data_IF_074187388067
#
_entry.id   IF_074187388067
#
_cell.length_a   1.000
_cell.length_b   1.000
_cell.length_c   1.000
_cell.angle_alpha   90.00
_cell.angle_beta   90.00
_cell.angle_gamma   90.00
#
_symmetry.space_group_name_H-M   'P 1'
#
loop_
_entity.id
_entity.type
_entity.pdbx_description
1 polymer ?
#
# COMPACT_ATOMS: atom_id res chain seq x y z
N UNK A 1 12.33 -9.53 -6.40
CA UNK A 1 11.82 -9.30 -7.42
C UNK A 1 12.69 -7.68 -7.94
N UNK A 2 13.03 -6.59 -7.00
CA UNK A 2 13.73 -5.00 -7.20
C UNK A 2 14.92 -5.17 -7.62
N UNK A 3 16.03 -5.92 -7.05
CA UNK A 3 17.25 -6.09 -7.71
C UNK A 3 17.41 -6.82 -8.75
N UNK A 4 16.69 -7.39 -8.94
CA UNK A 4 17.40 -8.56 -10.69
C UNK A 4 16.19 -8.19 -11.71
N UNK A 5 14.87 -8.76 -11.16
CA UNK A 5 13.69 -8.90 -12.35
C UNK A 5 13.75 -7.03 -12.82
N UNK A 6 13.41 -6.25 -11.96
CA UNK A 6 13.20 -5.13 -12.73
C UNK A 6 14.78 -4.67 -13.64
N UNK A 7 15.85 -4.40 -13.06
CA UNK A 7 17.10 -4.25 -13.83
C UNK A 7 17.24 -4.99 -15.29
N UNK A 8 16.98 -6.27 -15.14
CA UNK A 8 17.17 -7.34 -16.61
C UNK A 8 16.02 -6.94 -17.09
N UNK A 9 14.85 -6.84 -16.93
CA UNK A 9 14.03 -6.57 -17.72
C UNK A 9 13.29 -5.32 -18.31
N UNK A 10 14.06 -4.72 -17.43
CA UNK A 10 13.35 -3.08 -18.04
C UNK A 10 14.94 -2.54 -18.81
N UNK A 11 16.13 -3.00 -19.14
CA UNK A 11 17.10 -3.27 -19.68
C UNK A 11 16.97 -4.16 -21.60
N UNK A 12 16.38 -5.33 -20.95
CA UNK A 12 16.17 -6.12 -22.38
C UNK A 12 15.01 -5.65 -23.17
N UNK A 13 14.18 -6.04 -22.58
CA UNK A 13 12.22 -5.09 -23.03
C UNK A 13 11.96 -3.82 -23.18
N UNK A 14 12.90 -3.56 -22.41
CA UNK A 14 12.40 -1.30 -22.53
C UNK A 14 11.41 -1.34 -21.24
N UNK A 15 10.67 -2.27 -20.90
CA UNK A 15 9.45 -2.20 -19.94
C UNK A 15 9.74 -3.31 -18.82
N UNK A 16 8.96 -3.29 -17.85
CA UNK A 16 9.21 -4.32 -16.55
C UNK A 16 7.16 -5.25 -17.47
N UNK A 17 7.98 -6.75 -17.82
CA UNK A 17 6.50 -7.26 -18.08
C UNK A 17 5.66 -8.14 -17.09
N UNK A 18 5.29 -7.59 -15.63
CA UNK A 18 4.88 -8.03 -14.92
C UNK A 18 3.96 -9.27 -15.02
N UNK A 19 2.68 -9.00 -16.42
CA UNK A 19 1.66 -9.59 -16.05
C UNK A 19 2.33 -10.71 -16.84
N UNK A 20 3.56 -10.94 -17.85
CA UNK A 20 4.03 -12.21 -17.76
C UNK A 20 4.62 -13.40 -16.79
N UNK A 21 5.33 -12.06 -15.77
CA UNK A 21 5.93 -12.72 -14.29
C UNK A 21 4.31 -13.13 -13.49
N UNK A 22 3.28 -12.71 -13.54
CA UNK A 22 2.54 -12.70 -12.86
C UNK A 22 2.19 -12.07 -10.98
N UNK A 23 2.51 -10.75 -11.26
CA UNK A 23 3.14 -10.02 -10.09
C UNK A 23 2.24 -8.83 -10.39
N UNK A 24 2.39 -7.93 -10.97
CA UNK A 24 1.51 -6.83 -11.21
C UNK A 24 1.16 -5.83 -12.30
N UNK A 25 0.94 -6.59 -13.15
CA UNK A 25 1.06 -6.10 -14.46
C UNK A 25 2.22 -5.36 -15.00
N UNK A 26 2.25 -5.50 -16.60
CA UNK A 26 3.18 -4.79 -17.57
C UNK A 26 3.48 -3.17 -16.63
N UNK A 27 4.72 -2.79 -16.37
CA UNK A 27 4.67 -1.14 -16.00
C UNK A 27 6.19 -0.62 -17.30
N UNK A 28 5.89 0.71 -17.35
CA UNK A 28 7.00 1.17 -18.27
C UNK A 28 8.27 1.55 -17.19
N UNK A 29 9.32 1.32 -18.11
CA UNK A 29 10.62 1.13 -17.35
C UNK A 29 11.22 2.61 -16.44
N UNK A 30 10.42 3.66 -16.95
CA UNK A 30 10.96 4.05 -15.83
C UNK A 30 10.27 4.10 -14.27
N UNK A 31 8.79 3.76 -14.75
CA UNK A 31 7.99 3.63 -13.64
C UNK A 31 8.74 2.48 -12.56
N UNK A 32 9.02 1.42 -13.20
CA UNK A 32 9.27 0.46 -12.71
C UNK A 32 10.58 0.80 -11.60
N UNK A 33 11.81 1.55 -12.36
CA UNK A 33 12.83 1.84 -11.75
C UNK A 33 12.65 2.60 -10.73
N UNK A 34 11.46 3.54 -10.79
CA UNK A 34 11.36 4.50 -9.73
C UNK A 34 10.59 3.50 -8.30
N UNK A 35 9.44 3.04 -8.59
CA UNK A 35 8.89 1.77 -8.24
C UNK A 35 10.14 1.03 -6.87
N UNK A 36 11.43 0.42 -7.95
CA UNK A 36 12.16 -0.21 -7.46
C UNK A 36 13.23 0.63 -6.14
N UNK A 37 13.24 1.64 -6.15
CA UNK A 37 14.30 2.70 -5.84
C UNK A 37 13.21 3.25 -4.27
N UNK A 38 12.35 3.07 -4.06
CA UNK A 38 11.38 3.65 -3.30
C UNK A 38 11.01 2.45 -2.57
N UNK A 39 11.01 0.68 -3.13
CA UNK A 39 10.54 0.06 -1.93
C UNK A 39 11.94 -0.64 -1.98
N UNK A 40 13.00 -0.39 -2.01
CA UNK A 40 14.47 -0.32 -1.28
C UNK A 40 15.23 0.50 -0.43
N UNK A 41 14.82 1.72 -0.34
CA UNK A 41 15.28 2.87 0.43
C UNK A 41 14.49 2.76 1.82
N UNK A 42 15.21 2.97 2.40
CA UNK A 42 14.34 3.24 4.07
C UNK A 42 13.39 4.74 3.81
N UNK A 43 13.72 5.24 3.06
CA UNK A 43 13.16 6.43 3.00
C UNK A 43 11.77 6.60 1.57
N UNK A 44 11.50 5.58 1.11
CA UNK A 44 10.74 5.47 0.46
C UNK A 44 10.37 6.19 -0.77
N UNK A 45 9.66 7.00 -1.08
CA UNK A 45 8.83 7.51 -2.08
C UNK A 45 9.97 8.92 -1.84
N UNK A 46 10.62 9.26 -0.78
CA UNK A 46 11.23 10.77 -0.09
C UNK A 46 12.38 10.45 -1.10
N UNK A 47 12.78 9.97 -1.12
CA UNK A 47 14.44 10.16 -2.19
C UNK A 47 14.13 10.73 -3.60
N UNK A 48 13.09 10.29 -3.73
CA UNK A 48 12.54 11.52 -5.37
C UNK A 48 11.53 12.27 -5.29
N UNK A 49 11.19 12.01 -4.21
CA UNK A 49 9.93 13.84 -3.60
C UNK A 49 9.71 14.07 -2.22
N UNK A 50 11.25 14.48 -1.60
CA UNK A 50 11.38 15.20 -0.50
C UNK A 50 10.20 15.95 0.45
N UNK A 51 10.17 16.96 -0.28
CA UNK A 51 9.33 18.37 -0.15
C UNK A 51 7.66 17.76 0.46
N UNK A 52 6.93 16.03 -0.02
CA UNK A 52 5.70 15.86 0.31
C UNK A 52 5.95 15.59 1.69
N UNK A 53 7.22 15.15 2.63
CA UNK A 53 7.45 14.99 4.09
C UNK A 53 6.53 16.06 4.34
N UNK A 54 6.87 17.31 4.47
CA UNK A 54 5.95 18.29 4.83
C UNK A 54 4.44 18.66 5.05
N UNK A 55 4.44 18.43 3.80
CA UNK A 55 2.77 18.26 3.35
C UNK A 55 2.19 17.06 3.85
N UNK A 56 2.84 15.95 3.66
CA UNK A 56 1.77 15.14 4.59
C UNK A 56 1.62 15.28 6.33
N UNK A 57 2.50 15.85 6.68
CA UNK A 57 2.60 16.62 8.00
C UNK A 57 0.85 17.67 8.00
N UNK A 58 1.19 18.62 7.06
CA UNK A 58 0.19 19.71 7.24
C UNK A 58 -1.74 18.80 7.00
N UNK A 59 -1.49 17.76 6.93
CA UNK A 59 -2.57 16.84 6.61
C UNK A 59 -3.77 17.11 8.04
N UNK A 60 -4.86 17.09 8.16
CA UNK A 60 -5.65 17.34 9.27
C UNK A 60 -6.55 16.57 9.15
N UNK A 61 -7.08 15.95 7.78
CA UNK A 61 -8.29 15.46 8.10
C UNK A 61 -8.51 14.13 8.57
N UNK A 62 -9.22 13.24 8.86
CA UNK A 62 -9.35 12.21 9.64
C UNK A 62 -8.97 10.69 8.71
N UNK A 63 -7.91 10.29 9.28
CA UNK A 63 -7.68 9.17 8.43
C UNK A 63 -8.07 7.80 9.31
N UNK A 64 -8.57 6.60 8.45
CA UNK A 64 -9.00 5.57 8.73
C UNK A 64 -7.73 4.71 8.25
N UNK A 65 -6.91 4.08 8.98
CA UNK A 65 -5.73 3.43 8.63
C UNK A 65 -6.34 1.78 8.53
N UNK A 66 -6.35 1.29 7.80
CA UNK A 66 -6.96 -0.06 7.70
C UNK A 66 -5.68 -1.19 7.52
N UNK A 67 -5.33 -1.86 8.23
CA UNK A 67 -4.47 -3.10 8.13
C UNK A 67 -4.80 -4.62 7.99
N UNK A 68 -4.22 -5.38 7.22
CA UNK A 68 -4.41 -6.75 7.20
C UNK A 68 -3.54 -7.28 7.90
N UNK A 69 -4.53 -8.56 8.70
CA UNK A 69 -3.05 -9.67 9.28
C UNK A 69 -2.10 -10.38 8.66
N UNK A 70 -3.04 -10.79 7.09
CA UNK A 70 -2.48 -11.84 6.35
C UNK A 70 -1.99 -11.05 5.22
N UNK A 71 -1.50 -10.18 5.04
CA UNK A 71 -0.89 -9.06 4.54
C UNK A 71 0.48 -9.39 3.77
N UNK A 72 0.54 -9.93 2.99
CA UNK A 72 2.33 -10.51 2.25
C UNK A 72 3.07 -9.58 1.90
N UNK A 73 2.79 -7.99 1.43
CA UNK A 73 3.76 -7.30 1.11
C UNK A 73 4.28 -5.64 2.34
N UNK A 74 2.97 -5.70 2.68
CA UNK A 74 2.61 -4.65 4.14
C UNK A 74 3.25 -4.96 5.31
N UNK A 75 4.50 -4.63 5.95
CA UNK A 75 4.51 -5.13 7.66
C UNK A 75 3.92 -4.20 8.17
N UNK A 76 3.29 -4.48 9.58
CA UNK A 76 2.94 -3.70 11.02
C UNK A 76 4.21 -2.79 10.82
N UNK A 77 5.15 -3.21 10.71
CA UNK A 77 6.29 -1.78 10.86
C UNK A 77 5.96 -0.79 10.14
N UNK A 78 5.96 -1.38 8.79
CA UNK A 78 5.82 -0.30 7.48
C UNK A 78 4.61 0.91 7.65
N UNK A 79 3.89 0.17 7.91
CA UNK A 79 2.30 0.45 8.32
C UNK A 79 2.23 1.62 9.01
N UNK A 80 2.87 1.99 10.45
CA UNK A 80 3.20 2.67 11.58
C UNK A 80 4.44 3.63 11.11
N UNK A 81 5.45 3.41 9.92
CA UNK A 81 6.35 4.38 9.70
C UNK A 81 5.30 5.21 8.57
N UNK A 82 4.66 4.80 7.81
CA UNK A 82 3.98 5.82 7.31
C UNK A 82 2.74 6.41 7.78
N UNK A 83 2.08 6.30 9.13
CA UNK A 83 1.11 7.03 9.62
C UNK A 83 1.76 7.76 10.24
N UNK A 84 3.30 7.82 10.38
CA UNK A 84 4.37 8.53 11.28
C UNK A 84 4.66 10.21 10.76
N UNK A 85 4.16 9.89 9.83
CA UNK A 85 4.25 10.99 8.45
C UNK A 85 2.95 11.92 8.31
N UNK A 86 1.87 11.57 9.05
CA UNK A 86 0.60 12.21 8.84
C UNK A 86 0.30 12.84 10.52
N UNK A 87 1.37 13.45 10.88
CA UNK A 87 1.68 14.01 11.87
C UNK A 87 0.31 15.12 12.57
N UNK A 88 -0.41 15.57 11.65
CA UNK A 88 -1.17 16.47 12.17
C UNK A 88 -2.98 15.70 12.48
N UNK A 89 -2.94 14.57 11.40
CA UNK A 89 -3.87 13.60 11.05
C UNK A 89 -4.42 12.93 12.16
N UNK A 90 -5.63 13.32 13.10
CA UNK A 90 -6.50 11.84 13.67
C UNK A 90 -6.51 10.87 12.86
N UNK A 91 -5.84 9.69 13.32
CA UNK A 91 -4.90 8.26 13.03
C UNK A 91 -6.46 7.69 13.48
N UNK A 92 -7.49 6.79 13.00
CA UNK A 92 -8.18 5.73 13.50
C UNK A 92 -7.75 4.65 12.84
N UNK A 93 -7.04 3.42 13.66
CA UNK A 93 -6.28 2.66 13.06
C UNK A 93 -7.49 1.19 13.13
N UNK A 94 -7.64 0.42 11.95
CA UNK A 94 -8.61 -0.65 12.12
C UNK A 94 -7.52 -1.73 11.28
N UNK A 95 -7.59 -2.59 12.14
CA UNK A 95 -6.83 -4.03 11.81
C UNK A 95 -7.58 -5.25 11.95
N UNK A 96 -7.77 -5.55 10.29
CA UNK A 96 -8.43 -6.37 10.62
C UNK A 96 -8.10 -7.96 10.17
N UNK A 97 -8.77 -9.28 10.67
CA UNK A 97 -8.62 -10.40 10.30
C UNK A 97 -9.42 -11.17 9.44
N UNK A 98 -8.94 -12.23 8.87
CA UNK A 98 -9.58 -13.01 8.45
C UNK A 98 -11.21 -13.81 8.60
N UNK A 99 -10.65 -14.28 9.69
CA UNK A 99 -11.77 -14.59 10.89
C UNK A 99 -12.95 -13.65 11.12
N UNK A 100 -12.54 -12.25 11.42
CA UNK A 100 -13.34 -11.12 11.58
C UNK A 100 -14.12 -10.74 10.04
N UNK A 101 -13.17 -11.19 9.08
CA UNK A 101 -14.28 -10.71 8.00
C UNK A 101 -14.54 -11.93 7.54
N UNK A 102 -14.72 -12.89 7.91
CA UNK A 102 -15.65 -14.37 7.64
C UNK A 102 -14.88 -14.93 6.50
N UNK A 103 -13.75 -14.66 6.03
CA UNK A 103 -13.16 -15.28 4.77
C UNK A 103 -11.82 -15.77 5.07
N UNK A 104 -11.63 -17.26 4.00
CA UNK A 104 -10.46 -17.90 4.73
C UNK A 104 -9.14 -16.91 4.33
N UNK A 105 -8.64 -15.77 3.86
CA UNK A 105 -7.65 -15.12 3.41
C UNK A 105 -8.04 -14.12 3.07
N UNK A 106 -7.61 -12.66 3.59
CA UNK A 106 -7.73 -11.39 2.69
C UNK A 106 -6.55 -11.14 1.99
N UNK A 107 -5.53 -11.30 2.77
CA UNK A 107 -4.33 -10.81 1.92
C UNK A 107 -4.45 -8.69 1.42
N UNK A 108 -2.94 -8.89 0.55
CA UNK A 108 -3.08 -7.34 0.54
C UNK A 108 -3.94 -7.01 -0.46
N UNK A 109 -4.40 -7.71 -1.59
CA UNK A 109 -5.45 -6.87 -2.86
C UNK A 109 -6.84 -7.51 -2.24
N UNK A 110 -7.23 -8.14 -1.16
CA UNK A 110 -8.02 -9.01 -0.69
C UNK A 110 -9.13 -8.10 -0.60
N UNK A 111 -8.83 -7.38 0.37
CA UNK A 111 -10.29 -6.12 0.85
C UNK A 111 -10.88 -5.48 -0.42
N UNK A 112 -10.27 -5.55 -1.55
CA UNK A 112 -11.18 -4.51 -2.98
C UNK A 112 -11.94 -5.43 -3.12
N UNK A 113 -11.64 -6.90 -2.60
CA UNK A 113 -13.53 -7.91 -3.25
C UNK A 113 -14.23 -8.21 -2.93
N UNK A 114 -15.46 -8.17 -3.40
CA UNK A 114 -16.63 -8.47 -3.30
C UNK A 114 -16.92 -9.28 -2.21
N UNK A 115 -16.30 -10.28 -2.13
CA UNK A 115 -16.03 -10.84 -0.88
C UNK A 115 -15.98 -10.14 0.70
N UNK A 116 -15.64 -9.01 0.55
CA UNK A 116 -15.22 -8.04 1.71
C UNK A 116 -16.15 -7.00 2.09
N UNK A 117 -17.66 -7.28 1.16
CA UNK A 117 -18.74 -6.35 1.29
C UNK A 117 -19.48 -6.35 2.63
N UNK A 118 -19.06 -7.17 3.32
CA UNK A 118 -19.95 -7.55 4.59
C UNK A 118 -19.10 -6.36 5.84
N UNK A 119 -17.68 -6.52 5.55
CA UNK A 119 -16.93 -6.21 6.08
C UNK A 119 -16.81 -4.33 5.86
N UNK A 120 -17.01 -4.30 4.78
CA UNK A 120 -17.27 -2.59 3.71
C UNK A 120 -18.39 -2.69 5.01
N UNK A 121 -19.16 -3.04 5.13
CA UNK A 121 -20.74 -2.22 5.52
C UNK A 121 -20.51 -1.89 7.18
N UNK A 122 -20.46 -3.42 7.65
CA UNK A 122 -20.50 -3.13 9.29
C UNK A 122 -19.19 -2.70 9.95
N UNK A 123 -18.00 -2.78 9.10
CA UNK A 123 -16.62 -1.95 9.56
C UNK A 123 -16.40 -0.86 8.87
N UNK A 124 -16.53 -0.36 7.65
CA UNK A 124 -15.75 0.80 6.72
C UNK A 124 -17.15 1.66 7.42
N UNK A 125 -17.84 1.81 6.59
CA UNK A 125 -19.41 2.19 6.48
C UNK A 125 -19.02 3.36 7.96
N UNK A 126 -19.46 2.52 9.45
CA UNK A 126 -19.11 2.99 10.33
C UNK A 126 -18.39 4.26 10.92
N UNK A 127 -17.27 3.99 10.00
CA UNK A 127 -16.21 4.56 10.61
C UNK A 127 -15.38 6.10 9.62
N UNK A 128 -16.45 6.18 8.50
CA UNK A 128 -16.60 7.17 7.64
C UNK A 128 -17.37 8.40 8.07
N UNK A 129 -16.79 9.51 8.40
CA UNK A 129 -17.60 10.49 8.67
C UNK A 129 -19.10 10.93 8.05
N UNK A 130 -19.88 11.01 8.94
CA UNK A 130 -21.53 10.97 8.14
C UNK A 130 -21.11 12.57 8.26
N UNK A 131 -21.55 13.00 6.68
CA UNK A 131 -21.89 14.03 5.99
C UNK A 131 -22.88 15.04 6.84
#
# INVERSE_FOLDING_TARGET
MFRGLVPITTRIAGHFPGARLGVIGDLPAGVARQWSRWCMSPAYYRVDVPHLHDRTAEVTAPILAVSLADDELVTPRSHRELEAWFASAPIERWHLTAAEAGVPRIGHGGFFRPSMSAAWESGLLDRLPRA
#
